data_IF_087554691009
#
_entry.id   IF_087554691009
#
_cell.length_a   1.000
_cell.length_b   1.000
_cell.length_c   1.000
_cell.angle_alpha   90.00
_cell.angle_beta   90.00
_cell.angle_gamma   90.00
#
_symmetry.space_group_name_H-M   'P 1'
#
loop_
_entity.id
_entity.type
_entity.pdbx_description
1 polymer ?
#
# COMPACT_ATOMS: atom_id res chain seq x y z
N UNK A 1 32.07 -29.65 12.31
CA UNK A 1 31.10 -29.63 13.67
C UNK A 1 30.08 -30.69 13.44
N UNK A 2 29.75 -30.95 14.68
CA UNK A 2 29.04 -32.54 15.06
C UNK A 2 27.58 -32.58 13.76
N UNK A 3 27.35 -34.15 13.15
CA UNK A 3 26.87 -34.41 12.31
C UNK A 3 25.66 -34.11 12.74
N UNK A 4 25.30 -33.77 14.07
CA UNK A 4 23.96 -33.22 14.46
C UNK A 4 23.37 -31.56 14.85
N UNK A 5 24.40 -30.86 14.75
CA UNK A 5 24.45 -30.09 14.83
C UNK A 5 23.49 -28.92 13.98
N UNK A 6 22.21 -28.15 14.54
CA UNK A 6 21.79 -27.12 13.64
C UNK A 6 21.95 -25.93 14.38
N UNK A 7 22.39 -24.80 13.17
CA UNK A 7 22.52 -23.63 13.51
C UNK A 7 21.34 -22.46 13.14
N UNK A 8 19.76 -22.24 13.94
CA UNK A 8 18.71 -21.40 13.33
C UNK A 8 19.66 -19.62 13.54
N UNK A 9 19.12 -19.27 12.24
CA UNK A 9 19.15 -17.85 12.90
C UNK A 9 18.20 -17.24 11.96
N UNK A 10 17.47 -16.22 13.04
CA UNK A 10 16.34 -15.20 12.27
C UNK A 10 17.09 -13.89 12.16
N UNK A 11 16.53 -13.12 11.26
CA UNK A 11 16.90 -11.97 11.21
C UNK A 11 16.06 -11.32 9.83
N UNK A 12 15.85 -9.90 10.17
CA UNK A 12 15.21 -8.89 9.25
C UNK A 12 16.14 -9.02 8.03
N UNK A 13 15.77 -8.89 6.78
CA UNK A 13 16.27 -8.19 5.64
C UNK A 13 17.49 -7.23 5.78
N UNK A 14 18.31 -7.27 5.85
CA UNK A 14 19.53 -6.40 6.45
C UNK A 14 20.99 -6.53 5.57
N UNK A 15 21.79 -6.17 5.95
CA UNK A 15 23.14 -6.16 4.92
C UNK A 15 23.81 -7.42 5.50
N UNK A 16 23.51 -8.68 5.55
CA UNK A 16 24.26 -9.42 5.99
C UNK A 16 25.34 -10.03 5.71
N UNK A 17 26.52 -10.56 6.48
CA UNK A 17 27.78 -10.91 6.04
C UNK A 17 27.45 -11.40 4.70
N UNK A 18 27.90 -11.60 3.43
CA UNK A 18 27.62 -12.29 2.16
C UNK A 18 28.00 -13.75 2.78
N UNK A 19 29.48 -14.02 3.42
CA UNK A 19 29.95 -15.14 3.72
C UNK A 19 29.21 -15.87 4.76
N UNK A 20 28.43 -15.32 5.09
CA UNK A 20 27.27 -16.45 6.48
C UNK A 20 26.31 -16.67 5.35
N UNK A 21 25.57 -15.89 4.39
CA UNK A 21 24.71 -16.20 3.81
C UNK A 21 25.37 -17.08 2.71
N UNK A 22 26.28 -17.18 2.31
CA UNK A 22 26.96 -18.60 1.11
C UNK A 22 26.67 -19.42 1.87
N UNK A 23 27.15 -20.31 3.20
CA UNK A 23 27.08 -21.10 4.28
C UNK A 23 25.80 -21.23 4.54
N UNK A 24 24.92 -20.61 4.90
CA UNK A 24 23.70 -20.73 5.18
C UNK A 24 22.52 -21.27 4.04
N UNK A 25 21.40 -22.49 4.63
CA UNK A 25 19.99 -22.38 4.09
C UNK A 25 19.18 -21.56 4.20
N UNK A 26 18.72 -20.94 3.55
CA UNK A 26 17.79 -19.39 3.37
C UNK A 26 16.56 -19.69 3.38
N UNK A 27 15.62 -19.25 4.20
CA UNK A 27 14.20 -19.37 4.31
C UNK A 27 13.69 -18.12 4.29
N UNK A 28 12.96 -17.96 3.36
CA UNK A 28 12.19 -16.25 3.39
C UNK A 28 10.87 -16.62 3.62
N UNK A 29 10.50 -15.88 5.01
CA UNK A 29 8.28 -15.90 5.08
C UNK A 29 8.16 -14.73 5.07
N UNK A 30 7.34 -14.84 3.86
CA UNK A 30 7.34 -13.57 2.84
C UNK A 30 5.61 -13.59 3.38
N UNK A 31 5.09 -12.51 3.99
CA UNK A 31 3.01 -12.61 3.95
C UNK A 31 2.76 -12.89 2.53
N UNK A 32 1.68 -13.62 2.89
CA UNK A 32 0.69 -13.85 1.43
C UNK A 32 0.44 -12.99 0.49
N UNK A 33 0.68 -12.43 -0.42
CA UNK A 33 0.93 -11.63 -1.56
C UNK A 33 -1.11 -11.72 -1.79
N UNK A 34 -1.57 -10.72 -2.41
CA UNK A 34 -2.83 -10.28 -2.68
C UNK A 34 -3.84 -10.35 -1.63
N UNK A 35 -5.39 -9.80 -2.39
CA UNK A 35 -6.59 -9.53 -1.81
C UNK A 35 -6.79 -11.09 -0.53
N UNK A 36 -7.38 -11.64 -1.75
CA UNK A 36 -7.70 -13.36 -1.12
C UNK A 36 -7.15 -13.77 0.27
N UNK A 37 -5.52 -14.27 -0.11
CA UNK A 37 -5.06 -14.64 1.20
C UNK A 37 -5.04 -13.75 2.12
N UNK A 38 -4.66 -12.48 2.27
CA UNK A 38 -4.68 -11.78 3.15
C UNK A 38 -6.17 -11.68 3.80
N UNK A 39 -7.11 -11.61 3.21
CA UNK A 39 -8.46 -11.97 3.95
C UNK A 39 -8.40 -12.98 4.51
N UNK A 40 -8.36 -14.19 4.04
CA UNK A 40 -8.41 -15.64 4.37
C UNK A 40 -7.37 -15.39 5.86
N UNK A 41 -6.56 -15.00 6.05
CA UNK A 41 -5.38 -14.80 7.26
C UNK A 41 -5.99 -13.91 8.44
N UNK A 42 -6.73 -13.16 7.93
CA UNK A 42 -7.29 -11.53 8.55
C UNK A 42 -8.27 -11.91 8.93
N UNK A 43 -9.59 -12.99 8.68
CA UNK A 43 -10.63 -13.65 9.32
C UNK A 43 -10.18 -14.63 10.25
N UNK A 44 -9.20 -15.46 9.72
CA UNK A 44 -8.90 -16.57 10.42
C UNK A 44 -8.38 -16.01 12.05
N UNK A 45 -7.78 -15.17 11.68
CA UNK A 45 -7.61 -14.38 13.32
C UNK A 45 -8.54 -14.52 14.21
N UNK A 46 -9.70 -14.20 14.27
CA UNK A 46 -11.15 -14.99 14.77
C UNK A 46 -11.52 -16.42 14.80
N UNK A 47 -12.08 -16.10 16.28
CA UNK A 47 -12.52 -17.15 16.30
C UNK A 47 -14.21 -17.85 16.70
N UNK A 48 -14.69 -18.75 16.69
CA UNK A 48 -16.31 -18.65 16.76
C UNK A 48 -16.25 -18.47 18.25
N UNK A 49 -15.38 -18.80 19.13
CA UNK A 49 -15.71 -18.68 20.82
C UNK A 49 -15.70 -16.93 20.80
N UNK A 50 -15.10 -16.34 19.95
CA UNK A 50 -14.94 -14.58 19.64
C UNK A 50 -16.11 -14.54 19.54
N UNK A 51 -17.26 -15.12 18.23
CA UNK A 51 -18.40 -14.49 18.04
C UNK A 51 -19.12 -14.80 18.67
N UNK A 52 -19.50 -16.11 19.66
CA UNK A 52 -20.45 -16.60 20.25
C UNK A 52 -20.72 -15.58 21.96
N UNK A 53 -19.33 -14.87 22.19
CA UNK A 53 -19.14 -13.89 23.08
C UNK A 53 -20.05 -12.71 23.35
N UNK A 54 -20.57 -12.27 22.13
CA UNK A 54 -21.67 -11.11 21.99
C UNK A 54 -23.07 -11.93 21.86
N UNK A 55 -23.98 -11.02 22.57
CA UNK A 55 -25.31 -11.16 22.30
C UNK A 55 -25.63 -11.35 20.70
N UNK A 56 -25.06 -10.18 20.01
CA UNK A 56 -25.40 -10.06 18.69
C UNK A 56 -24.29 -10.87 17.57
N UNK A 57 -24.01 -12.36 17.35
CA UNK A 57 -23.05 -12.93 16.78
C UNK A 57 -23.30 -12.85 15.36
N UNK A 58 -24.63 -12.58 14.74
CA UNK A 58 -24.49 -12.36 13.12
C UNK A 58 -24.23 -11.19 12.76
N UNK A 59 -24.20 -9.93 13.71
CA UNK A 59 -23.96 -8.45 13.40
C UNK A 59 -22.35 -8.23 13.58
N UNK A 60 -21.81 -9.40 14.97
CA UNK A 60 -20.35 -8.96 14.83
C UNK A 60 -19.29 -9.83 13.67
N UNK A 61 -20.29 -11.01 13.32
CA UNK A 61 -19.66 -11.57 12.08
C UNK A 61 -19.33 -10.71 11.26
N UNK A 62 -20.33 -10.38 10.64
CA UNK A 62 -20.66 -8.93 9.42
C UNK A 62 -19.71 -8.27 9.52
N UNK A 63 -19.54 -7.48 10.70
CA UNK A 63 -19.04 -6.38 10.97
C UNK A 63 -17.31 -6.50 11.00
N UNK A 64 -16.87 -8.18 11.78
CA UNK A 64 -15.76 -8.27 11.63
C UNK A 64 -15.10 -8.99 10.26
N UNK A 65 -15.77 -9.35 9.69
CA UNK A 65 -15.68 -9.68 7.68
C UNK A 65 -15.36 -8.13 6.93
N UNK A 66 -16.48 -7.25 6.80
CA UNK A 66 -16.19 -5.78 6.68
C UNK A 66 -14.65 -5.53 6.85
N UNK A 67 -14.61 -5.76 8.29
CA UNK A 67 -13.25 -4.96 8.89
C UNK A 67 -12.21 -6.08 8.47
N UNK A 68 -12.25 -7.23 8.00
CA UNK A 68 -11.17 -7.70 7.59
C UNK A 68 -10.59 -7.65 6.03
N UNK A 69 -12.22 -7.35 5.75
CA UNK A 69 -11.39 -6.81 3.83
C UNK A 69 -11.20 -5.50 3.95
N UNK A 70 -11.62 -4.74 5.22
CA UNK A 70 -11.43 -3.19 4.83
C UNK A 70 -9.26 -3.20 5.28
N UNK A 71 -8.91 -4.19 6.07
CA UNK A 71 -7.93 -4.56 6.41
C UNK A 71 -6.93 -5.20 5.30
N UNK A 72 -7.28 -6.24 4.42
CA UNK A 72 -6.92 -6.26 3.34
C UNK A 72 -6.32 -5.58 2.62
N UNK A 73 -7.77 -4.74 2.02
CA UNK A 73 -7.28 -3.83 0.72
C UNK A 73 -6.65 -2.45 1.48
N UNK A 74 -6.44 -1.99 3.04
CA UNK A 74 -5.67 -1.31 3.12
C UNK A 74 -4.14 -1.80 3.04
N UNK A 75 -3.64 -2.77 3.33
CA UNK A 75 -2.37 -3.33 3.42
C UNK A 75 -2.16 -3.65 1.64
N UNK A 76 -3.23 -4.13 0.75
CA UNK A 76 -2.77 -4.38 -0.46
C UNK A 76 -2.58 -3.11 -1.57
N UNK A 77 -3.46 -2.13 -0.84
CA UNK A 77 -3.81 -0.72 -2.31
C UNK A 77 -2.40 -0.01 -1.82
N UNK A 78 -1.66 -0.20 -1.24
CA UNK A 78 0.10 0.11 -1.13
C UNK A 78 0.73 -0.58 -2.43
N UNK A 79 0.21 -1.54 -3.29
CA UNK A 79 0.76 -2.14 -4.62
C UNK A 79 0.83 -0.72 -5.83
N UNK A 80 -0.19 -0.16 -5.67
CA UNK A 80 -0.79 0.75 -6.53
C UNK A 80 0.26 2.11 -6.37
N UNK A 81 1.17 2.05 -5.26
CA UNK A 81 1.98 3.55 -5.13
C UNK A 81 1.01 4.56 -4.81
N UNK A 82 1.37 5.32 -5.15
CA UNK A 82 0.76 6.70 -5.07
C UNK A 82 -1.11 6.94 -5.42
N UNK A 83 -1.05 6.27 -6.26
CA UNK A 83 -2.78 5.58 -7.05
C UNK A 83 -3.10 5.17 -6.08
N UNK A 84 -2.47 4.47 -4.83
CA UNK A 84 -3.30 3.52 -3.95
C UNK A 84 -3.16 4.42 -2.45
N UNK A 85 -1.95 5.06 -2.03
CA UNK A 85 -2.15 5.47 -0.99
C UNK A 85 -0.22 6.49 -1.70
N UNK A 86 -1.20 7.83 -0.78
CA UNK A 86 0.00 9.21 -0.95
C UNK A 86 1.28 8.81 0.01
N UNK A 87 1.29 7.73 1.07
CA UNK A 87 2.40 7.23 1.72
C UNK A 87 1.94 5.98 2.28
N UNK A 88 3.37 5.19 2.86
CA UNK A 88 2.96 4.29 3.55
C UNK A 88 2.89 3.85 4.75
N UNK A 89 1.81 2.86 4.83
CA UNK A 89 1.54 3.31 6.70
C UNK A 89 1.96 2.51 7.35
N UNK A 90 2.16 1.84 8.39
CA UNK A 90 2.22 0.97 9.47
C UNK A 90 1.27 0.07 9.94
N UNK A 91 0.30 -0.45 8.95
CA UNK A 91 -0.96 -1.05 9.91
C UNK A 91 -0.43 -2.29 9.78
N UNK A 92 -0.78 -3.23 10.77
CA UNK A 92 -0.73 -4.24 11.64
C UNK A 92 -1.37 -5.51 12.02
N UNK A 93 -1.79 -6.52 12.46
CA UNK A 93 -2.88 -6.98 12.98
C UNK A 93 -3.46 -6.95 13.97
N UNK A 94 -2.74 -6.17 15.10
CA UNK A 94 -3.03 -5.36 16.16
C UNK A 94 -4.08 -4.48 16.24
N UNK A 95 -4.00 -3.44 15.05
CA UNK A 95 -4.95 -2.85 14.26
C UNK A 95 -6.63 -3.45 14.24
N UNK A 96 -6.63 -4.47 13.96
CA UNK A 96 -7.60 -5.29 13.24
C UNK A 96 -8.29 -6.04 14.33
N UNK A 97 -7.83 -6.77 15.30
CA UNK A 97 -7.87 -7.03 16.59
C UNK A 97 -8.57 -6.27 17.34
N UNK A 98 -7.97 -5.13 17.91
CA UNK A 98 -8.42 -4.13 18.60
C UNK A 98 -10.15 -3.46 17.87
N UNK A 99 -9.64 -3.37 16.45
CA UNK A 99 -10.98 -3.03 16.17
C UNK A 99 -12.44 -3.98 16.44
N UNK A 100 -11.87 -5.08 16.44
CA UNK A 100 -12.88 -5.76 16.83
C UNK A 100 -13.54 -6.25 17.59
N UNK A 101 -12.61 -5.86 18.86
CA UNK A 101 -12.92 -5.56 20.34
C UNK A 101 -13.68 -5.05 20.84
N UNK A 102 -13.60 -3.78 19.72
CA UNK A 102 -13.91 -2.10 20.04
C UNK A 102 -15.62 -2.59 19.29
N UNK A 103 -15.67 -3.16 18.34
CA UNK A 103 -17.18 -3.13 17.86
C UNK A 103 -17.60 -4.24 18.62
N UNK A 104 -17.65 -5.59 19.41
CA UNK A 104 -17.93 -6.14 20.68
C UNK A 104 -18.11 -5.23 21.67
N UNK A 105 -17.79 -4.80 22.24
CA UNK A 105 -18.07 -3.23 23.35
C UNK A 105 -19.15 -2.51 23.19
N UNK A 106 -19.03 -2.04 21.60
CA UNK A 106 -20.15 -1.70 21.43
C UNK A 106 -21.80 -2.07 20.71
N UNK A 107 -21.38 -3.29 20.09
CA UNK A 107 -22.74 -4.10 19.81
C UNK A 107 -23.10 -4.40 21.30
N UNK A 108 -22.34 -4.79 22.45
CA UNK A 108 -23.35 -5.16 23.59
C UNK A 108 -23.67 -3.90 24.22
N UNK A 109 -23.13 -2.82 24.13
CA UNK A 109 -24.02 -1.30 24.89
C UNK A 109 -24.88 -1.04 23.90
N UNK A 110 -25.47 -1.17 23.16
CA UNK A 110 -26.26 -0.29 21.85
C UNK A 110 -27.70 -1.72 21.30
N UNK A 111 -28.66 -0.97 21.80
CA UNK A 111 -29.84 -2.46 20.73
C UNK A 111 -29.65 -2.44 19.52
N UNK A 112 -29.17 -1.27 18.94
CA UNK A 112 -28.52 -1.60 16.69
C UNK A 112 -27.20 -1.39 17.11
N UNK A 113 -26.87 -1.31 16.00
CA UNK A 113 -25.31 -1.13 15.32
C UNK A 113 -25.18 0.18 15.32
N UNK A 114 -24.02 0.89 16.07
CA UNK A 114 -24.32 2.20 16.16
C UNK A 114 -23.16 2.65 14.79
N UNK A 115 -23.93 2.16 13.56
CA UNK A 115 -22.79 2.37 12.42
C UNK A 115 -21.58 3.76 12.55
N UNK A 116 -22.49 4.93 12.74
CA UNK A 116 -21.69 6.39 12.43
C UNK A 116 -20.12 6.49 13.46
N UNK A 117 -21.14 5.63 14.87
CA UNK A 117 -19.62 5.43 15.85
C UNK A 117 -18.25 4.93 15.51
N UNK A 118 -18.93 3.39 15.06
CA UNK A 118 -18.29 2.67 14.44
C UNK A 118 -16.91 2.63 13.25
N UNK A 119 -17.51 3.42 12.63
CA UNK A 119 -17.07 4.18 11.26
C UNK A 119 -16.09 4.98 11.57
N UNK A 120 -16.16 6.51 12.78
CA UNK A 120 -15.30 7.19 13.44
C UNK A 120 -14.24 6.65 14.27
N UNK A 121 -14.68 5.78 15.10
CA UNK A 121 -13.71 5.06 15.87
C UNK A 121 -12.68 4.13 14.76
N UNK A 122 -13.14 3.06 14.43
CA UNK A 122 -12.38 2.96 13.43
C UNK A 122 -11.46 3.66 12.11
N UNK A 123 -11.76 4.68 11.13
CA UNK A 123 -11.22 5.69 10.41
C UNK A 123 -10.64 6.40 10.95
N UNK A 124 -11.18 7.78 12.09
CA UNK A 124 -10.40 8.74 12.96
C UNK A 124 -9.43 8.29 14.03
N UNK A 125 -9.86 7.34 14.48
CA UNK A 125 -8.90 7.25 15.63
C UNK A 125 -8.11 6.06 16.13
N UNK A 126 -8.68 4.87 15.44
CA UNK A 126 -7.68 3.00 15.20
C UNK A 126 -7.16 3.51 13.79
N UNK A 127 -7.09 3.40 12.44
CA UNK A 127 -6.30 3.32 11.44
C UNK A 127 -5.97 4.92 11.16
N UNK A 128 -6.99 5.92 11.47
CA UNK A 128 -6.47 7.06 11.60
C UNK A 128 -5.55 7.72 12.19
N UNK A 129 -5.10 7.28 13.68
CA UNK A 129 -4.09 7.60 14.10
C UNK A 129 -2.44 7.26 13.32
N UNK A 130 -2.78 6.29 12.42
CA UNK A 130 -1.44 5.75 11.73
C UNK A 130 -1.30 6.92 10.12
N UNK A 131 -2.52 7.60 9.46
CA UNK A 131 -2.73 8.05 8.72
C UNK A 131 -2.16 9.74 8.87
N UNK A 132 -0.94 9.75 7.99
CA UNK A 132 -1.07 11.21 8.40
C UNK A 132 -1.18 12.44 7.31
N UNK A 133 -1.65 12.06 6.03
CA UNK A 133 -2.27 12.88 5.11
C UNK A 133 -3.47 12.40 4.81
N UNK A 134 -4.67 13.99 4.85
CA UNK A 134 -5.89 14.31 4.62
C UNK A 134 -6.44 13.84 3.81
N UNK A 135 -6.33 13.24 2.39
CA UNK A 135 -6.36 12.35 1.27
C UNK A 135 -6.70 11.34 2.27
N UNK A 136 -6.09 10.71 2.07
CA UNK A 136 -5.33 9.37 2.32
C UNK A 136 -6.84 9.02 3.98
N UNK A 137 -6.84 9.87 4.69
CA UNK A 137 -8.16 9.69 5.63
C UNK A 137 -8.94 10.06 5.31
N UNK A 138 -9.56 10.67 4.06
CA UNK A 138 -10.58 10.74 3.46
C UNK A 138 -10.93 9.68 2.36
N UNK A 139 -10.05 9.12 2.35
CA UNK A 139 -9.96 7.69 0.94
C UNK A 139 -10.44 5.98 2.05
N UNK A 140 -9.88 6.51 3.54
CA UNK A 140 -10.18 5.66 4.62
C UNK A 140 -11.77 5.51 5.14
N UNK A 141 -11.81 6.78 5.43
CA UNK A 141 -13.36 7.03 5.57
C UNK A 141 -14.54 6.66 4.73
N UNK A 142 -14.27 6.79 3.12
CA UNK A 142 -15.01 6.56 2.29
C UNK A 142 -14.75 4.87 1.79
N UNK A 143 -13.94 4.28 2.28
CA UNK A 143 -14.15 2.76 2.25
C UNK A 143 -15.00 1.99 3.36
N UNK A 144 -15.01 2.62 4.68
CA UNK A 144 -15.90 2.54 5.83
C UNK A 144 -17.32 2.60 5.51
N UNK A 145 -17.63 4.00 5.34
CA UNK A 145 -18.65 4.33 4.60
C UNK A 145 -19.24 3.49 3.46
N UNK A 146 -18.69 2.60 2.92
CA UNK A 146 -19.26 1.83 1.40
C UNK A 146 -19.24 0.32 2.07
N UNK A 147 -18.49 0.19 3.36
CA UNK A 147 -18.35 -1.30 3.63
C UNK A 147 -19.88 -1.78 4.82
N UNK A 148 -19.56 -0.17 5.73
CA UNK A 148 -20.08 -0.09 7.25
C UNK A 148 -21.66 0.60 7.23
N UNK A 149 -22.47 -0.53 6.74
CA UNK A 149 -23.85 0.20 6.63
C UNK A 149 -25.27 -1.08 6.70
N UNK A 150 -26.15 -0.83 7.14
CA UNK A 150 -27.33 -1.96 7.56
C UNK A 150 -27.32 -2.78 6.18
N UNK A 151 -27.40 -2.30 5.44
CA UNK A 151 -27.38 -3.34 3.58
C UNK A 151 -26.12 -4.41 4.07
N UNK A 152 -24.85 -4.22 4.65
CA UNK A 152 -23.99 -5.20 4.95
C UNK A 152 -24.63 -6.37 5.63
N UNK A 153 -25.68 -6.05 6.53
CA UNK A 153 -26.37 -7.09 7.40
C UNK A 153 -27.25 -8.02 6.47
N UNK A 154 -28.16 -7.47 5.56
CA UNK A 154 -28.88 -8.32 4.73
C UNK A 154 -27.74 -8.85 3.65
N UNK A 155 -27.09 -8.27 3.60
CA UNK A 155 -26.15 -9.13 2.39
C UNK A 155 -26.27 -8.09 1.22
N UNK A 156 -25.09 -7.60 0.37
CA UNK A 156 -24.95 -6.99 -0.61
C UNK A 156 -23.37 -7.45 -1.25
N UNK A 157 -23.76 -6.94 -2.58
CA UNK A 157 -22.67 -7.03 -3.55
C UNK A 157 -21.15 -6.13 -3.05
N UNK A 158 -20.18 -6.28 -2.33
CA UNK A 158 -19.17 -5.47 -2.05
C UNK A 158 -18.54 -4.98 -3.55
N UNK A 159 -17.80 -6.12 -4.14
CA UNK A 159 -17.57 -5.43 -5.47
C UNK A 159 -18.33 -6.50 -6.61
N UNK A 160 -18.00 -6.40 -7.72
CA UNK A 160 -18.76 -7.21 -8.88
C UNK A 160 -18.03 -8.49 -8.63
N UNK A 161 -19.11 -9.55 -8.29
CA UNK A 161 -18.69 -10.86 -8.24
C UNK A 161 -18.14 -11.77 -7.12
N UNK A 162 -18.36 -10.34 -6.27
CA UNK A 162 -18.00 -10.51 -4.63
C UNK A 162 -19.28 -10.02 -3.69
N UNK A 163 -20.70 -11.23 -3.26
CA UNK A 163 -21.28 -10.94 -2.67
C UNK A 163 -20.79 -10.88 -0.80
N UNK A 164 -21.51 -10.62 0.09
CA UNK A 164 -21.50 -10.85 1.31
C UNK A 164 -21.76 -12.17 2.13
N UNK A 165 -20.56 -12.95 2.95
CA UNK A 165 -21.23 -14.23 3.14
C UNK A 165 -22.87 -14.18 3.58
N UNK A 166 -23.54 -15.57 3.86
CA UNK A 166 -24.56 -15.42 4.58
C UNK A 166 -25.11 -14.89 5.75
N UNK A 167 -26.21 -14.70 6.28
CA UNK A 167 -25.91 -14.36 7.22
C UNK A 167 -25.67 -14.75 9.02
N UNK A 168 -25.58 -15.59 8.84
CA UNK A 168 -25.09 -16.67 10.22
C UNK A 168 -24.07 -17.93 9.91
N UNK A 169 -23.00 -17.68 8.92
CA UNK A 169 -21.35 -18.78 8.70
C UNK A 169 -20.65 -18.49 9.99
N UNK A 170 -20.24 -20.11 9.73
CA UNK A 170 -19.18 -20.38 11.14
C UNK A 170 -17.83 -19.51 10.74
N UNK A 171 -16.71 -19.73 11.21
CA UNK A 171 -15.48 -18.87 10.29
C UNK A 171 -15.12 -19.70 9.53
N UNK A 172 -15.35 -21.22 9.51
CA UNK A 172 -15.19 -22.05 8.47
C UNK A 172 -15.59 -21.72 7.21
N UNK A 173 -17.24 -21.28 7.23
CA UNK A 173 -18.03 -21.20 6.28
C UNK A 173 -17.67 -19.55 5.55
N UNK A 174 -17.53 -18.73 6.23
CA UNK A 174 -17.03 -17.93 5.65
C UNK A 174 -15.34 -17.62 4.77
N UNK A 175 -14.47 -18.78 5.14
CA UNK A 175 -13.03 -18.80 4.74
C UNK A 175 -13.60 -19.92 3.18
N UNK A 176 -14.33 -20.87 3.66
CA UNK A 176 -15.10 -21.35 2.30
C UNK A 176 -15.77 -20.59 1.32
N UNK A 177 -16.49 -19.34 1.48
CA UNK A 177 -17.03 -18.55 0.74
C UNK A 177 -15.98 -17.34 -0.02
N UNK A 178 -15.02 -17.03 0.69
CA UNK A 178 -13.88 -16.82 0.41
C UNK A 178 -13.18 -17.44 -0.40
N UNK A 179 -12.51 -18.44 -0.38
CA UNK A 179 -11.94 -19.46 -1.54
C UNK A 179 -13.09 -19.65 -2.70
N UNK A 180 -14.05 -20.02 -2.69
CA UNK A 180 -15.16 -19.91 -3.52
C UNK A 180 -15.53 -19.11 -4.43
N UNK A 181 -16.01 -18.22 -3.72
CA UNK A 181 -16.76 -16.83 -4.80
C UNK A 181 -16.10 -16.47 -4.92
N UNK A 182 -15.06 -15.57 -3.92
CA UNK A 182 -13.95 -14.89 -4.59
C UNK A 182 -13.22 -14.39 -5.74
N UNK A 183 -13.42 -13.79 -6.76
CA UNK A 183 -13.37 -13.70 -8.05
C UNK A 183 -11.76 -13.05 -8.20
N UNK A 184 -11.08 -13.35 -9.04
CA UNK A 184 -9.52 -13.02 -9.83
C UNK A 184 -9.37 -11.69 -8.92
N UNK A 185 -8.14 -11.10 -8.24
CA UNK A 185 -8.23 -9.95 -7.39
C UNK A 185 -7.99 -9.01 -9.11
N UNK A 186 -8.92 -7.87 -8.88
CA UNK A 186 -8.61 -6.53 -10.53
C UNK A 186 -8.79 -5.67 -9.61
N UNK A 187 -8.02 -3.97 -9.99
CA UNK A 187 -8.35 -2.90 -9.42
C UNK A 187 -9.59 -2.45 -8.95
N UNK A 188 -10.85 -3.40 -9.46
CA UNK A 188 -12.10 -2.92 -8.96
C UNK A 188 -12.03 -3.11 -7.92
N UNK A 189 -11.74 -4.28 -7.48
CA UNK A 189 -11.53 -5.21 -5.56
C UNK A 189 -11.25 -4.05 -4.28
N UNK A 190 -10.47 -3.31 -5.33
CA UNK A 190 -10.01 -2.09 -5.05
C UNK A 190 -10.88 -0.94 -4.57
N UNK A 191 -11.79 -0.91 -5.28
CA UNK A 191 -12.54 0.40 -5.57
C UNK A 191 -11.90 1.38 -7.20
N UNK A 192 -10.93 0.87 -7.32
CA UNK A 192 -9.88 1.63 -8.37
C UNK A 192 -10.39 1.14 -10.01
N UNK A 193 -10.09 2.58 -10.58
CA UNK A 193 -10.32 2.30 -12.16
C UNK A 193 -9.61 1.13 -12.93
N UNK A 194 -9.97 -0.01 -13.75
CA UNK A 194 -9.27 -0.99 -14.28
C UNK A 194 -7.93 -0.53 -14.68
N UNK A 195 -7.74 0.75 -15.49
CA UNK A 195 -6.50 0.99 -15.79
C UNK A 195 -5.57 1.42 -14.97
N UNK A 196 -5.57 0.81 -13.43
CA UNK A 196 -4.32 0.78 -12.59
C UNK A 196 -3.94 -0.19 -12.80
N UNK A 197 -4.01 -0.87 -13.53
CA UNK A 197 -3.30 -2.25 -13.74
C UNK A 197 -2.41 -2.29 -14.69
N UNK A 198 -2.66 -1.44 -15.77
CA UNK A 198 -2.01 -1.08 -16.37
C UNK A 198 -0.50 -0.40 -15.75
N UNK A 199 -0.11 0.72 -15.19
CA UNK A 199 0.35 1.37 -14.45
C UNK A 199 1.46 0.33 -13.08
N UNK A 200 0.65 -0.61 -12.56
CA UNK A 200 0.98 -1.70 -11.75
C UNK A 200 1.91 -2.30 -12.28
N UNK A 201 1.56 -3.10 -13.41
CA UNK A 201 2.11 -4.17 -13.93
C UNK A 201 3.44 -4.01 -14.98
N UNK A 202 3.16 -2.33 -15.29
CA UNK A 202 4.67 -1.71 -16.00
C UNK A 202 5.42 -1.62 -15.10
N UNK A 203 5.43 -1.35 -13.81
CA UNK A 203 6.43 -1.13 -12.27
C UNK A 203 6.88 -2.71 -12.19
N UNK A 204 5.62 -3.45 -12.31
CA UNK A 204 6.65 -4.96 -12.15
C UNK A 204 6.95 -5.42 -13.09
N UNK A 205 7.53 -5.39 -14.45
CA UNK A 205 8.06 -5.35 -15.47
C UNK A 205 9.61 -4.68 -15.30
N UNK A 206 9.22 -3.44 -15.23
CA UNK A 206 10.57 -2.77 -14.77
C UNK A 206 11.22 -3.09 -13.87
N UNK A 207 10.80 -3.69 -12.47
CA UNK A 207 11.59 -4.19 -11.64
C UNK A 207 12.37 -5.45 -12.04
N UNK A 208 11.28 -6.38 -12.54
CA UNK A 208 11.83 -7.89 -13.23
C UNK A 208 13.05 -7.78 -14.47
N UNK A 209 12.88 -6.56 -15.13
CA UNK A 209 13.88 -6.08 -16.05
C UNK A 209 15.56 -5.77 -15.51
N UNK A 210 15.22 -4.73 -14.02
CA UNK A 210 15.73 -4.33 -13.63
C UNK A 210 17.44 -5.30 -12.53
N UNK A 211 16.35 -5.98 -12.24
CA UNK A 211 16.62 -7.45 -11.80
C UNK A 211 17.73 -8.21 -12.34
N UNK A 212 17.21 -8.35 -13.98
CA UNK A 212 17.63 -9.05 -15.15
C UNK A 212 19.25 -8.17 -15.76
N UNK A 213 18.92 -7.34 -15.29
CA UNK A 213 19.93 -6.59 -15.68
C UNK A 213 21.31 -6.66 -14.57
N UNK A 214 21.13 -6.32 -13.14
CA UNK A 214 21.82 -6.69 -12.69
C UNK A 214 22.40 -8.26 -12.68
N UNK A 215 21.58 -9.07 -12.95
CA UNK A 215 22.37 -10.50 -12.51
C UNK A 215 23.01 -10.68 -14.04
N UNK A 216 22.42 -9.90 -15.15
CA UNK A 216 24.09 -10.19 -16.45
C UNK A 216 25.39 -9.33 -16.24
N UNK A 217 26.19 -10.67 -16.40
CA UNK A 217 27.88 -10.49 -15.90
C UNK A 217 27.88 -9.37 -17.09
N UNK A 218 29.08 -8.20 -16.46
CA UNK A 218 29.13 -6.94 -16.93
C UNK A 218 30.54 -7.02 -17.68
N UNK A 219 31.38 -8.26 -17.96
CA UNK A 219 31.97 -8.34 -18.84
C UNK A 219 32.06 -8.90 -20.23
N UNK A 220 30.50 -8.68 -21.19
CA UNK A 220 30.66 -9.81 -22.18
C UNK A 220 30.24 -8.90 -22.87
N UNK A 221 31.03 -7.43 -23.47
CA UNK A 221 30.36 -6.69 -24.19
C UNK A 221 31.93 -6.51 -24.98
N UNK A 222 32.36 -6.46 -26.36
CA UNK A 222 33.42 -6.23 -26.84
C UNK A 222 33.89 -5.40 -27.23
N UNK A 223 35.26 -4.96 -26.57
CA UNK A 223 36.16 -3.52 -26.96
C UNK A 223 35.77 -2.74 -28.04
N UNK A 224 35.07 -2.83 -28.89
CA UNK A 224 35.25 -2.12 -30.09
C UNK A 224 33.51 -1.26 -29.63
N UNK A 225 33.52 0.23 -28.84
CA UNK A 225 33.09 1.34 -28.57
C UNK A 225 33.38 2.05 -27.86
N UNK A 226 33.28 3.42 -27.54
CA UNK A 226 33.35 4.39 -27.04
C UNK A 226 33.37 3.42 -25.53
N UNK A 227 34.81 3.94 -24.73
CA UNK A 227 34.25 4.01 -22.95
C UNK A 227 33.06 4.77 -22.92
N UNK A 228 32.49 3.93 -21.10
CA UNK A 228 31.26 3.83 -20.89
C UNK A 228 31.43 6.09 -20.20
N UNK A 229 32.87 6.25 -20.12
CA UNK A 229 33.46 7.40 -19.41
C UNK A 229 33.38 8.53 -20.77
N UNK A 230 33.39 7.80 -21.97
CA UNK A 230 33.60 8.95 -23.06
C UNK A 230 31.91 9.35 -23.56
N UNK A 231 31.40 7.91 -23.52
CA UNK A 231 29.59 7.89 -24.09
C UNK A 231 29.68 9.37 -22.76
N UNK A 232 29.34 8.88 -21.29
CA UNK A 232 29.15 9.61 -20.36
C UNK A 232 29.32 11.52 -20.64
N UNK A 233 30.79 11.76 -20.95
CA UNK A 233 31.23 12.98 -21.63
C UNK A 233 30.93 13.62 -22.74
N UNK A 234 30.34 12.70 -23.70
CA UNK A 234 29.97 13.36 -25.23
C UNK A 234 28.04 13.89 -24.55
N UNK A 235 27.57 13.40 -23.95
CA UNK A 235 26.12 13.01 -23.38
C UNK A 235 26.31 14.93 -22.69
N UNK A 236 27.25 14.58 -21.60
CA UNK A 236 27.38 16.13 -20.71
C UNK A 236 27.58 17.35 -22.04
N UNK A 237 28.76 16.91 -22.83
CA UNK A 237 29.42 18.03 -23.73
C UNK A 237 27.78 18.50 -24.41
N UNK A 238 27.06 17.74 -25.02
CA UNK A 238 25.71 17.79 -25.76
C UNK A 238 24.41 18.16 -24.91
N UNK A 239 24.57 17.97 -23.16
CA UNK A 239 23.40 18.67 -23.04
C UNK A 239 24.04 20.14 -22.52
N UNK A 240 25.20 20.44 -22.44
CA UNK A 240 25.90 21.52 -21.85
C UNK A 240 25.85 22.81 -23.18
N UNK A 241 25.87 22.00 -24.78
CA UNK A 241 25.55 22.74 -25.31
C UNK A 241 24.08 23.29 -25.62
N UNK A 242 23.21 22.47 -25.17
CA UNK A 242 21.78 22.41 -25.25
C UNK A 242 21.06 23.29 -23.94
N UNK A 243 21.94 23.53 -22.60
CA UNK A 243 21.77 24.30 -22.02
C UNK A 243 21.35 26.17 -22.64
N UNK A 244 20.30 26.85 -21.94
CA UNK A 244 19.68 27.60 -22.12
C UNK A 244 20.67 28.74 -21.60
N UNK A 245 20.93 29.75 -22.04
CA UNK A 245 22.10 30.76 -21.65
C UNK A 245 21.33 31.55 -20.11
N UNK A 246 21.90 31.40 -19.19
CA UNK A 246 21.73 32.16 -17.75
C UNK A 246 20.61 33.53 -18.28
N UNK A 247 20.17 33.37 -17.61
CA UNK A 247 18.72 34.87 -17.54
C UNK A 247 19.89 36.17 -16.93
N UNK A 248 20.17 37.46 -17.28
CA UNK A 248 20.30 38.57 -16.44
C UNK A 248 19.40 38.79 -15.52
N UNK A 249 19.80 38.75 -14.65
CA UNK A 249 19.13 39.24 -13.55
C UNK A 249 18.77 40.43 -13.08
N UNK A 250 20.43 41.11 -13.51
CA UNK A 250 20.16 42.63 -13.15
C UNK A 250 19.70 43.27 -14.17
N UNK A 251 19.10 42.73 -15.62
CA UNK A 251 18.57 43.46 -17.07
C UNK A 251 16.76 42.98 -16.69
N UNK A 252 17.26 41.86 -16.42
CA UNK A 252 15.19 41.72 -15.84
C UNK A 252 14.73 42.56 -14.44
N UNK A 253 14.96 42.81 -13.70
CA UNK A 253 14.91 43.38 -12.21
C UNK A 253 14.49 45.05 -12.86
N UNK A 254 15.40 45.75 -13.42
CA UNK A 254 15.45 46.88 -14.15
C UNK A 254 14.65 47.13 -14.69
N UNK A 255 14.04 46.05 -15.68
CA UNK A 255 12.49 46.22 -16.64
C UNK A 255 11.24 46.36 -15.70
N UNK A 256 11.25 46.03 -14.44
CA UNK A 256 10.59 45.66 -13.75
C UNK A 256 10.22 47.26 -13.15
N UNK A 257 8.83 47.80 -13.86
CA UNK A 257 8.46 49.14 -13.53
C UNK A 257 7.22 48.99 -12.30
N UNK A 258 6.91 47.83 -12.11
CA UNK A 258 5.46 47.64 -10.87
C UNK A 258 6.08 46.60 -9.68
N UNK A 259 6.22 46.73 -8.63
CA UNK A 259 6.84 45.52 -8.04
C UNK A 259 5.14 44.65 -7.40
N UNK A 260 4.77 44.17 -7.76
CA UNK A 260 3.72 43.06 -7.29
C UNK A 260 3.79 42.04 -6.42
N UNK A 261 3.06 41.56 -5.41
CA UNK A 261 3.62 40.26 -5.03
C UNK A 261 3.92 39.33 -6.14
N UNK A 262 3.42 38.98 -7.17
CA UNK A 262 3.67 38.28 -8.41
C UNK A 262 4.95 38.32 -8.97
N UNK A 263 5.16 39.25 -8.73
CA UNK A 263 6.50 40.01 -9.69
C UNK A 263 7.58 39.81 -8.27
N UNK A 264 7.45 39.66 -7.49
CA UNK A 264 8.22 39.10 -6.46
C UNK A 264 8.83 37.99 -6.45
N UNK A 265 7.80 37.13 -6.79
CA UNK A 265 7.98 35.60 -6.78
C UNK A 265 8.45 35.23 -7.59
N UNK A 266 8.28 36.02 -9.36
CA UNK A 266 8.88 35.46 -10.22
C UNK A 266 10.08 35.83 -10.01
N UNK A 267 10.77 36.98 -9.46
CA UNK A 267 12.48 37.45 -9.78
C UNK A 267 13.04 36.59 -8.46
N UNK A 268 12.16 36.17 -7.63
CA UNK A 268 12.80 35.09 -6.51
C UNK A 268 12.92 33.90 -7.05
N UNK A 269 11.98 33.15 -7.79
CA UNK A 269 12.24 31.79 -8.73
C UNK A 269 12.98 31.81 -9.19
N UNK A 270 13.56 33.11 -10.11
CA UNK A 270 14.82 32.88 -11.54
C UNK A 270 16.10 33.07 -10.97
N UNK A 271 16.08 33.88 -9.15
CA UNK A 271 17.44 34.12 -8.91
C UNK A 271 17.64 32.44 -8.64
N UNK A 272 16.48 31.57 -7.91
CA UNK A 272 16.61 30.28 -7.62
C UNK A 272 17.28 29.36 -8.49
N UNK A 273 16.16 29.69 -10.04
CA UNK A 273 16.99 28.81 -11.11
C UNK A 273 18.46 29.06 -11.38
N UNK A 274 18.77 30.54 -11.23
CA UNK A 274 20.02 30.69 -11.83
C UNK A 274 21.10 29.83 -10.67
N UNK A 275 20.83 29.77 -9.39
CA UNK A 275 21.72 29.47 -8.58
C UNK A 275 21.71 27.76 -8.47
N UNK A 276 20.86 27.15 -9.25
CA UNK A 276 20.64 25.52 -9.64
C UNK A 276 21.36 25.42 -10.70
N UNK A 277 21.31 26.19 -11.85
CA UNK A 277 21.62 25.80 -12.93
C UNK A 277 23.61 25.99 -12.86
#
# INVERSE_FOLDING_TARGET
AHPDFRLFLSAEPAALPVNLLQVCVKLTNEPPEGLRPNLVKNFSSFTDDFFDSSAKPGELRSICFALALFHSIVLERKKFGPQGWNRSYPFNQGDLVSCAQVALNYLESNPQVPWDDLKYIFGEIMYGGHITDAFDRRLAAAYLDTYMHDELLEGFEIFPGFPTPSSQPSVRDVIEHIHTVMPQETPVAFGMHPNAEIGFRMKQADGMFLNIRELQPRTGGGTVGMSVTEKAKASLDELSDKMPEAFDFVEIVERVEERSPFVNVFLQEIERAMQLM
#
